data_IF_523232118717
#
_entry.id   IF_523232118717
#
_cell.length_a   1.000
_cell.length_b   1.000
_cell.length_c   1.000
_cell.angle_alpha   90.00
_cell.angle_beta   90.00
_cell.angle_gamma   90.00
#
_symmetry.space_group_name_H-M   'P 1'
#
loop_
_entity.id
_entity.type
_entity.pdbx_description
1 polymer ?
#
# COMPACT_ATOMS: atom_id res chain seq x y z
N UNK A 1 -28.34 27.82 1.41
CA UNK A 1 -27.16 27.63 1.17
C UNK A 1 -26.19 26.66 2.16
N UNK A 2 -25.98 25.31 1.36
CA UNK A 2 -24.59 25.23 2.11
C UNK A 2 -24.12 24.57 3.18
N UNK A 3 -25.05 23.67 4.03
CA UNK A 3 -24.30 23.19 5.25
C UNK A 3 -24.37 21.47 5.38
N UNK A 4 -24.75 20.95 4.08
CA UNK A 4 -24.35 19.85 4.02
C UNK A 4 -23.43 18.94 3.17
N UNK A 5 -22.36 19.70 3.23
CA UNK A 5 -21.22 18.99 2.05
C UNK A 5 -20.07 18.95 3.33
N UNK A 6 -20.35 19.37 4.57
CA UNK A 6 -19.09 19.15 5.47
C UNK A 6 -18.84 17.88 6.15
N UNK A 7 -19.74 17.14 6.56
CA UNK A 7 -19.86 15.62 7.00
C UNK A 7 -19.14 14.37 5.97
N UNK A 8 -19.28 14.86 4.57
CA UNK A 8 -18.56 13.83 3.83
C UNK A 8 -17.65 13.92 3.46
N UNK A 9 -17.00 14.91 3.62
CA UNK A 9 -15.34 15.62 2.95
C UNK A 9 -14.69 14.70 4.51
N UNK A 10 -14.76 15.25 5.41
CA UNK A 10 -14.20 14.69 6.86
C UNK A 10 -13.91 13.55 6.78
N UNK A 11 -14.92 13.13 6.58
CA UNK A 11 -15.40 11.01 7.00
C UNK A 11 -14.22 10.56 6.07
N UNK A 12 -14.14 10.84 4.51
CA UNK A 12 -13.37 10.76 3.47
C UNK A 12 -11.68 10.86 3.69
N UNK A 13 -11.44 12.31 4.27
CA UNK A 13 -9.89 12.69 4.68
C UNK A 13 -10.01 11.89 6.03
N UNK A 14 -10.61 11.52 7.08
CA UNK A 14 -10.24 10.94 8.28
C UNK A 14 -10.32 9.23 7.60
N UNK A 15 -10.74 8.82 6.18
CA UNK A 15 -10.71 6.97 6.27
C UNK A 15 -8.98 7.63 5.36
N UNK A 16 -9.16 8.05 4.55
CA UNK A 16 -7.63 8.34 3.89
C UNK A 16 -6.75 8.43 4.99
N UNK A 17 -6.78 9.21 6.02
CA UNK A 17 -5.63 9.23 7.37
C UNK A 17 -5.85 8.29 7.53
N UNK A 18 -6.49 7.24 8.20
CA UNK A 18 -6.66 5.87 8.74
C UNK A 18 -5.78 4.87 7.28
N UNK A 19 -6.23 4.74 6.41
CA UNK A 19 -5.75 3.95 5.59
C UNK A 19 -3.83 4.54 5.36
N UNK A 20 -3.25 6.02 5.06
CA UNK A 20 -1.89 6.20 5.60
C UNK A 20 -1.26 5.42 6.85
N UNK A 21 -2.28 5.57 8.36
CA UNK A 21 -2.25 5.19 9.85
C UNK A 21 -1.34 3.70 9.43
N UNK A 22 -2.70 3.20 9.07
CA UNK A 22 -2.40 1.82 8.91
C UNK A 22 -1.29 1.22 7.73
N UNK A 23 -0.77 1.67 6.92
CA UNK A 23 0.30 1.71 5.98
C UNK A 23 1.51 1.63 6.63
N UNK A 24 1.45 2.85 7.83
CA UNK A 24 2.83 3.03 8.46
C UNK A 24 2.65 2.18 9.51
N UNK A 25 1.77 2.00 10.25
CA UNK A 25 1.84 1.00 11.26
C UNK A 25 2.13 -0.41 10.88
N UNK A 26 1.94 -1.17 9.76
CA UNK A 26 1.83 -1.91 9.26
C UNK A 26 4.13 -2.50 9.37
N UNK A 27 4.52 -1.23 8.51
CA UNK A 27 5.61 -0.84 8.02
C UNK A 27 6.71 -1.03 9.25
N UNK A 28 6.25 -0.11 10.94
CA UNK A 28 6.68 -0.23 11.95
C UNK A 28 6.98 -1.37 12.55
N UNK A 29 5.09 -2.26 12.71
CA UNK A 29 5.55 -3.10 13.48
C UNK A 29 6.32 -3.85 13.94
N UNK A 30 7.36 -4.44 12.87
CA UNK A 30 8.34 -5.39 13.23
C UNK A 30 9.41 -4.96 13.49
N UNK A 31 9.63 -3.73 13.43
CA UNK A 31 10.80 -2.88 14.36
C UNK A 31 10.00 -2.95 16.09
N UNK A 32 8.79 -3.08 16.25
CA UNK A 32 8.41 -3.07 17.74
C UNK A 32 8.59 -4.30 18.15
N UNK A 33 8.04 -5.16 17.33
CA UNK A 33 8.14 -6.61 17.74
C UNK A 33 9.60 -7.13 17.98
N UNK A 34 10.67 -7.00 17.37
CA UNK A 34 11.85 -6.98 17.58
C UNK A 34 12.62 -6.27 19.21
N UNK A 35 12.62 -4.97 18.96
CA UNK A 35 12.28 -4.02 20.13
C UNK A 35 11.80 -5.06 21.17
N UNK A 36 10.31 -4.93 21.64
CA UNK A 36 9.96 -5.68 22.58
C UNK A 36 10.73 -7.43 22.90
N UNK A 37 11.07 -8.10 22.10
CA UNK A 37 11.88 -9.04 22.41
C UNK A 37 13.02 -9.29 22.91
N UNK A 38 13.92 -8.32 22.81
CA UNK A 38 15.16 -7.75 23.03
C UNK A 38 14.61 -7.60 24.80
N UNK A 39 14.06 -7.01 25.04
CA UNK A 39 13.52 -5.77 26.29
C UNK A 39 13.19 -7.31 27.17
N UNK A 40 12.49 -8.43 27.07
CA UNK A 40 12.08 -9.50 27.81
C UNK A 40 13.54 -10.34 28.05
N UNK A 41 14.07 -10.24 27.63
CA UNK A 41 15.73 -11.16 27.79
C UNK A 41 16.27 -11.24 28.07
N UNK A 42 16.52 -9.64 29.13
CA UNK A 42 17.19 -8.84 29.77
C UNK A 42 18.60 -8.39 28.75
N UNK A 43 18.68 -8.15 28.00
CA UNK A 43 19.48 -7.49 27.15
C UNK A 43 19.22 -5.83 27.25
N UNK A 44 19.93 -5.05 27.91
CA UNK A 44 19.87 -3.61 27.44
C UNK A 44 19.20 -2.91 26.08
N UNK A 45 18.72 -2.22 25.73
CA UNK A 45 18.39 -2.20 24.58
C UNK A 45 19.77 -1.42 23.76
N UNK A 46 20.06 -1.95 22.52
CA UNK A 46 21.39 -1.45 22.03
C UNK A 46 21.08 -0.02 21.07
N UNK A 47 21.72 0.41 20.94
CA UNK A 47 21.29 1.70 20.02
C UNK A 47 20.81 1.05 18.15
N UNK A 48 21.21 -0.01 17.98
CA UNK A 48 20.65 -0.98 17.10
C UNK A 48 19.05 -0.78 17.35
N UNK A 49 18.39 -1.22 17.93
CA UNK A 49 17.15 -0.88 18.08
C UNK A 49 16.40 -0.10 17.72
N UNK A 50 16.87 1.41 18.16
CA UNK A 50 16.39 2.29 17.96
C UNK A 50 16.74 2.73 16.55
N UNK A 51 17.65 2.31 15.88
CA UNK A 51 18.22 2.83 14.19
C UNK A 51 16.90 1.92 13.31
N UNK A 52 16.94 0.88 14.07
CA UNK A 52 15.81 0.12 13.34
C UNK A 52 14.44 0.56 13.63
N UNK A 53 14.44 1.34 14.72
CA UNK A 53 12.55 2.15 14.69
C UNK A 53 12.51 3.09 13.85
N UNK A 54 13.87 3.73 13.90
CA UNK A 54 13.96 5.17 12.61
C UNK A 54 13.78 4.64 11.57
N UNK A 55 14.83 3.90 10.84
CA UNK A 55 14.60 3.20 9.48
C UNK A 55 13.27 3.17 9.33
N UNK A 56 12.42 2.50 10.04
CA UNK A 56 11.04 1.95 9.70
C UNK A 56 9.86 3.02 9.90
N UNK A 57 10.33 3.95 10.69
CA UNK A 57 9.42 5.47 11.10
C UNK A 57 9.64 6.02 10.03
N UNK A 58 11.08 6.17 9.27
CA UNK A 58 10.86 6.92 7.62
C UNK A 58 10.65 6.07 7.03
N UNK A 59 10.39 4.89 6.65
CA UNK A 59 9.59 4.19 5.78
C UNK A 59 8.30 4.51 5.59
N UNK A 60 7.94 3.95 6.77
CA UNK A 60 6.61 4.07 6.92
C UNK A 60 5.69 5.50 7.04
N UNK A 61 6.72 6.32 7.19
CA UNK A 61 5.95 8.03 7.02
C UNK A 61 5.94 8.11 5.72
N UNK A 62 7.12 8.05 5.08
CA UNK A 62 7.11 8.45 2.98
C UNK A 62 6.09 7.44 2.95
N UNK A 63 6.03 6.08 3.07
CA UNK A 63 4.70 5.67 2.51
C UNK A 63 3.30 5.50 3.23
N UNK A 64 3.00 6.36 4.49
CA UNK A 64 1.46 6.58 4.89
C UNK A 64 1.64 7.68 4.28
N UNK A 65 2.11 8.54 3.67
CA UNK A 65 2.25 10.04 3.62
C UNK A 65 1.64 9.79 1.58
N UNK A 66 2.17 8.89 0.98
CA UNK A 66 1.89 7.91 -0.27
C UNK A 66 0.51 7.31 -0.66
N UNK A 67 0.37 6.10 0.07
CA UNK A 67 -1.43 6.20 0.85
C UNK A 67 -1.94 7.51 1.02
N UNK A 68 -2.15 8.04 1.89
CA UNK A 68 -2.85 9.29 1.99
C UNK A 68 -3.29 10.22 0.98
N UNK A 69 -2.16 10.63 0.37
CA UNK A 69 -2.15 11.13 -0.86
C UNK A 69 -2.97 11.07 -2.25
N UNK A 70 -3.07 9.94 -2.45
CA UNK A 70 -3.41 8.85 -3.88
C UNK A 70 -4.68 8.58 -3.26
N UNK A 71 -5.51 8.16 -1.87
CA UNK A 71 -6.48 7.77 -1.92
C UNK A 71 -7.29 9.27 -1.41
N UNK A 72 -6.64 10.12 -1.20
CA UNK A 72 -7.40 11.49 -1.55
C UNK A 72 -7.62 11.90 -2.58
N UNK A 73 -6.57 11.99 -3.48
CA UNK A 73 -6.49 11.89 -5.05
C UNK A 73 -7.82 11.46 -5.71
N UNK A 74 -7.90 10.06 -5.63
CA UNK A 74 -8.37 9.08 -6.19
C UNK A 74 -10.21 9.35 -5.78
N UNK A 75 -10.61 9.72 -4.26
CA UNK A 75 -11.78 10.21 -3.90
C UNK A 75 -12.37 11.21 -4.10
N UNK A 76 -11.74 12.33 -4.87
CA UNK A 76 -12.30 13.44 -5.95
C UNK A 76 -12.68 12.90 -7.26
N UNK A 77 -11.52 12.63 -7.69
CA UNK A 77 -11.30 12.44 -9.40
C UNK A 77 -12.34 11.44 -9.91
N UNK A 78 -12.98 10.10 -9.58
CA UNK A 78 -13.35 9.21 -10.31
C UNK A 78 -15.12 8.57 -9.83
N UNK A 79 -15.77 7.98 -10.39
CA UNK A 79 -17.41 7.53 -10.07
C UNK A 79 -16.93 5.93 -9.33
N UNK A 80 -15.78 5.59 -9.36
CA UNK A 80 -14.88 4.66 -9.58
C UNK A 80 -14.14 4.07 -8.07
N UNK A 81 -14.83 4.91 -7.04
CA UNK A 81 -14.63 4.95 -5.56
C UNK A 81 -14.23 3.66 -4.62
N UNK A 82 -15.61 2.65 -5.24
CA UNK A 82 -15.50 1.17 -4.47
C UNK A 82 -14.50 0.52 -5.05
N UNK A 83 -13.68 0.77 -6.13
CA UNK A 83 -12.96 -0.26 -6.76
C UNK A 83 -11.47 0.45 -6.39
N UNK A 84 -11.26 1.83 -5.85
CA UNK A 84 -9.93 2.65 -5.10
C UNK A 84 -9.88 1.76 -3.54
N UNK A 85 -11.06 1.67 -3.02
CA UNK A 85 -10.97 0.72 -1.78
C UNK A 85 -10.59 -0.36 -1.79
N UNK A 86 -11.15 -1.38 -2.93
CA UNK A 86 -11.03 -2.62 -3.16
C UNK A 86 -9.51 -2.69 -3.39
N UNK A 87 -8.98 -2.09 -4.42
CA UNK A 87 -7.09 -2.16 -4.31
C UNK A 87 -6.50 -1.65 -3.27
N UNK A 88 -7.10 -0.50 -2.52
CA UNK A 88 -6.13 -0.82 -1.21
C UNK A 88 -6.30 -1.10 -0.20
N UNK A 89 -7.42 -2.27 -0.23
CA UNK A 89 -6.98 -3.35 0.61
C UNK A 89 -6.25 -4.15 0.64
N UNK A 90 -6.77 -4.95 -0.52
CA UNK A 90 -5.65 -5.65 -1.24
C UNK A 90 -4.28 -5.29 -0.83
N UNK A 91 -3.85 -4.02 -1.28
CA UNK A 91 -2.11 -3.92 -0.99
C UNK A 91 -2.14 -3.76 0.42
N UNK A 92 -3.18 -3.12 1.10
CA UNK A 92 -2.65 -3.20 2.75
C UNK A 92 -2.11 -4.91 3.29
N UNK A 93 -3.04 -5.79 2.54
CA UNK A 93 -2.68 -7.25 2.71
C UNK A 93 -1.45 -7.67 2.52
N UNK A 94 -1.11 -7.60 0.65
CA UNK A 94 0.08 -7.64 0.73
C UNK A 94 0.90 -7.49 1.32
N UNK A 95 1.01 -5.80 1.19
CA UNK A 95 2.25 -5.46 2.28
C UNK A 95 2.44 -5.93 3.86
N UNK A 96 1.25 -6.21 4.44
CA UNK A 96 1.22 -7.07 6.04
C UNK A 96 1.64 -8.27 5.72
N UNK A 97 1.60 -9.06 4.49
CA UNK A 97 2.06 -10.65 4.08
C UNK A 97 3.50 -10.52 4.32
N UNK A 98 3.92 -9.87 2.98
CA UNK A 98 5.08 -9.48 2.59
C UNK A 98 6.18 -9.20 3.65
N UNK A 99 5.89 -8.57 4.53
CA UNK A 99 6.51 -7.30 5.72
C UNK A 99 6.71 -8.93 6.78
N UNK A 100 5.66 -9.65 6.87
CA UNK A 100 5.70 -10.34 7.80
C UNK A 100 6.94 -11.74 7.27
N UNK A 101 6.64 -12.22 6.13
CA UNK A 101 7.50 -13.25 4.91
C UNK A 101 9.16 -13.05 4.79
N UNK A 102 9.08 -11.80 4.54
CA UNK A 102 10.47 -10.74 4.31
C UNK A 102 11.16 -10.60 5.99
N UNK A 103 10.48 -10.80 7.06
CA UNK A 103 10.92 -10.41 8.13
C UNK A 103 11.54 -11.98 8.79
N UNK A 104 10.60 -13.19 8.38
CA UNK A 104 10.80 -14.21 8.60
C UNK A 104 12.03 -14.74 8.20
N UNK A 105 11.98 -14.84 6.80
CA UNK A 105 13.57 -15.03 6.08
C UNK A 105 14.48 -14.36 6.21
N UNK A 106 14.58 -13.07 6.72
CA UNK A 106 15.81 -12.35 7.10
C UNK A 106 16.15 -12.83 8.52
N UNK A 107 15.05 -13.03 9.25
CA UNK A 107 15.44 -13.62 10.53
C UNK A 107 16.37 -15.05 10.52
N UNK A 108 15.40 -15.95 9.27
CA UNK A 108 15.96 -16.70 9.00
C UNK A 108 17.63 -17.08 8.54
N UNK A 109 17.82 -16.51 7.73
CA UNK A 109 19.26 -15.92 7.19
C UNK A 109 20.30 -15.53 8.01
N UNK A 110 19.34 -14.59 8.48
CA UNK A 110 20.35 -14.05 9.79
C UNK A 110 20.92 -14.87 10.75
N UNK A 111 19.86 -15.67 11.18
CA UNK A 111 20.59 -17.26 11.97
C UNK A 111 21.20 -18.24 11.58
N UNK A 112 21.48 -18.16 10.37
CA UNK A 112 22.44 -18.99 9.80
C UNK A 112 23.51 -18.47 9.30
N UNK A 113 23.54 -17.23 9.44
CA UNK A 113 24.93 -16.31 9.31
C UNK A 113 25.73 -15.67 10.82
N UNK A 114 25.43 -16.30 11.80
CA UNK A 114 25.67 -15.65 12.77
C UNK A 114 27.32 -14.98 13.15
N UNK A 115 28.41 -15.87 11.88
CA UNK A 115 29.87 -15.15 12.26
C UNK A 115 29.97 -14.26 11.35
N UNK A 116 29.54 -14.14 10.18
CA UNK A 116 30.32 -12.45 9.49
C UNK A 116 29.79 -11.12 9.92
N UNK A 117 28.86 -11.01 10.51
CA UNK A 117 28.40 -9.72 10.67
C UNK A 117 28.91 -8.40 12.32
N UNK A 118 29.87 -9.16 12.84
CA UNK A 118 29.95 -8.58 13.99
C UNK A 118 30.94 -7.64 13.47
N UNK A 119 30.29 -6.05 13.69
CA UNK A 119 31.09 -5.21 13.46
C UNK A 119 30.21 -4.02 12.30
N UNK A 120 29.53 -4.84 11.75
CA UNK A 120 29.47 -4.38 9.98
C UNK A 120 27.51 -4.05 11.04
N UNK A 121 27.24 -2.86 11.35
CA UNK A 121 26.05 -2.06 11.68
C UNK A 121 25.27 -1.67 10.68
N UNK A 122 26.00 -0.95 9.77
CA UNK A 122 25.35 -0.39 9.09
C UNK A 122 24.78 -1.22 7.60
N UNK A 123 25.58 -2.28 7.42
CA UNK A 123 24.51 -3.22 6.44
C UNK A 123 23.60 -4.33 6.87
N UNK A 124 23.48 -3.92 8.29
CA UNK A 124 22.22 -4.76 8.98
C UNK A 124 21.02 -3.28 8.68
N UNK A 125 21.14 -2.57 9.14
CA UNK A 125 20.32 -1.23 8.46
C UNK A 125 19.83 -0.94 7.18
N UNK A 126 21.04 -1.26 6.25
CA UNK A 126 21.11 -1.22 5.00
C UNK A 126 19.75 -2.59 4.42
N UNK A 127 20.26 -3.92 4.79
CA UNK A 127 19.14 -4.70 4.41
C UNK A 127 17.83 -4.74 5.03
N UNK A 128 17.37 -4.29 6.61
CA UNK A 128 16.93 -3.92 7.32
C UNK A 128 15.51 -3.03 6.09
N UNK A 129 15.87 -1.61 5.82
CA UNK A 129 15.49 -1.11 4.96
C UNK A 129 14.95 -1.28 4.11
N UNK A 130 16.42 -2.12 3.06
CA UNK A 130 16.00 -2.84 1.60
C UNK A 130 14.56 -3.71 1.69
N UNK A 131 14.50 -4.61 2.89
CA UNK A 131 13.64 -5.00 2.78
C UNK A 131 12.34 -4.60 2.99
N UNK A 132 12.05 -3.74 3.75
CA UNK A 132 11.03 -3.03 3.80
C UNK A 132 10.42 -2.06 2.91
N UNK A 133 11.77 -1.69 2.17
CA UNK A 133 11.49 -1.20 0.37
C UNK A 133 10.66 -2.07 -1.06
N UNK A 134 11.35 -3.64 -0.70
CA UNK A 134 10.83 -4.11 -1.26
C UNK A 134 9.20 -4.70 -0.90
N UNK A 135 8.89 -4.92 0.48
CA UNK A 135 7.79 -4.67 0.66
C UNK A 135 6.65 -3.82 -0.19
N UNK A 136 7.30 -2.78 0.17
CA UNK A 136 6.63 -1.46 -0.42
C UNK A 136 5.93 -1.50 -1.54
N UNK A 137 7.43 -1.72 -2.64
CA UNK A 137 7.16 -1.40 -3.96
C UNK A 137 6.06 -2.98 -4.34
N UNK A 138 6.44 -4.08 -3.60
CA UNK A 138 5.55 -5.43 -4.12
C UNK A 138 3.74 -4.59 -4.02
N UNK A 139 3.59 -3.90 -2.64
CA UNK A 139 2.31 -3.39 -2.57
C UNK A 139 1.99 -2.49 -3.40
N UNK A 140 2.76 -1.71 -3.73
CA UNK A 140 2.26 -0.94 -4.77
C UNK A 140 2.09 -0.99 -6.04
N UNK A 141 2.92 -2.44 -6.93
CA UNK A 141 2.69 -3.14 -7.39
C UNK A 141 1.44 -4.04 -7.67
N UNK A 142 0.87 -4.82 -6.73
CA UNK A 142 -0.55 -5.08 -6.60
C UNK A 142 -1.43 -3.98 -6.40
N UNK A 143 -1.29 -2.97 -5.99
CA UNK A 143 -2.50 -1.96 -6.03
C UNK A 143 -2.68 -1.59 -7.12
N UNK A 144 -1.70 -1.27 -8.25
CA UNK A 144 -1.84 -0.76 -9.20
C UNK A 144 -2.31 -1.66 -10.36
N UNK A 145 -1.89 -3.02 -10.23
CA UNK A 145 -2.44 -3.85 -10.40
C UNK A 145 -3.94 -4.32 -10.82
N UNK A 146 -4.51 -4.04 -9.46
CA UNK A 146 -5.83 -4.49 -9.07
C UNK A 146 -6.59 -3.53 -9.40
N UNK A 147 -6.54 -2.53 -8.90
CA UNK A 147 -6.96 -0.97 -9.80
C UNK A 147 -7.01 -0.77 -11.05
N UNK A 148 -5.98 -1.55 -11.91
CA UNK A 148 -6.06 -1.23 -13.57
C UNK A 148 -7.00 -2.27 -13.78
N UNK A 149 -7.27 -3.79 -12.97
CA UNK A 149 -8.21 -4.71 -13.46
C UNK A 149 -9.39 -4.28 -13.22
N UNK A 150 -9.69 -3.48 -12.14
CA UNK A 150 -11.25 -3.09 -12.07
C UNK A 150 -11.78 -2.01 -12.26
N UNK A 151 -10.68 -1.08 -13.00
CA UNK A 151 -11.43 0.11 -13.80
C UNK A 151 -11.07 -0.60 -15.66
N UNK A 152 -10.24 -1.25 -16.08
CA UNK A 152 -10.75 -2.06 -17.59
C UNK A 152 -11.90 -1.89 -18.14
N UNK A 153 -12.82 -3.06 -17.55
CA UNK A 153 -14.18 -3.19 -17.77
C UNK A 153 -15.25 -1.90 -17.79
N UNK A 154 -15.23 -1.07 -17.22
CA UNK A 154 -15.67 -0.03 -16.99
C UNK A 154 -15.69 1.19 -18.40
N UNK A 155 -14.51 0.96 -18.32
CA UNK A 155 -13.93 1.64 -19.72
C UNK A 155 -14.21 1.48 -21.00
N UNK A 156 -14.15 -0.34 -21.07
CA UNK A 156 -15.02 -0.58 -22.16
C UNK A 156 -16.44 -0.97 -21.95
N UNK A 157 -16.98 -0.42 -21.61
CA UNK A 157 -18.84 -0.12 -20.98
C UNK A 157 -19.04 0.74 -22.06
N UNK A 158 -18.05 1.95 -21.69
CA UNK A 158 -18.14 3.71 -21.89
C UNK A 158 -18.03 3.75 -23.67
N UNK A 159 -16.27 3.20 -23.91
CA UNK A 159 -16.16 3.05 -25.84
C UNK A 159 -17.32 1.96 -26.21
N UNK A 160 -17.87 1.22 -25.84
CA UNK A 160 -18.83 0.65 -26.77
C UNK A 160 -20.01 2.15 -26.92
N UNK A 161 -20.01 2.09 -28.48
CA UNK A 161 -21.32 2.91 -29.04
C UNK A 161 -22.37 2.31 -28.83
N UNK A 162 -23.88 3.11 -28.17
CA UNK A 162 -25.17 2.48 -27.78
C UNK A 162 -25.53 2.11 -29.01
N UNK A 163 -25.82 0.44 -28.91
CA UNK A 163 -25.68 -0.50 -29.46
C UNK A 163 -27.47 -0.43 -30.34
N UNK A 164 -27.60 1.03 -30.62
CA UNK A 164 -28.63 1.17 -31.39
C UNK A 164 -28.55 2.12 -32.52
N UNK A 165 -27.80 2.79 -33.04
CA UNK A 165 -27.80 4.03 -33.83
C UNK A 165 -27.19 3.70 -35.20
N UNK A 166 -26.63 2.18 -35.35
CA UNK A 166 -26.05 1.68 -36.93
C UNK A 166 -26.62 0.55 -37.31
N UNK A 167 -28.42 0.60 -37.47
CA UNK A 167 -28.96 -0.64 -38.50
C UNK A 167 -30.43 0.03 -38.70
N UNK A 168 -30.60 1.14 -38.83
CA UNK A 168 -32.41 1.22 -39.10
C UNK A 168 -32.40 2.11 -40.57
N UNK A 169 -30.84 2.64 -40.64
CA UNK A 169 -31.21 3.77 -41.89
C UNK A 169 -30.78 3.38 -43.10
N UNK A 170 -29.67 1.66 -43.50
CA UNK A 170 -29.08 1.74 -44.47
C UNK A 170 -30.05 0.54 -45.08
N UNK A 171 -31.10 -0.03 -44.86
CA UNK A 171 -31.69 -0.90 -45.48
C UNK A 171 -33.01 -0.13 -45.99
N UNK A 172 -33.47 1.09 -46.28
CA UNK A 172 -34.48 1.72 -47.52
C UNK A 172 -33.52 1.85 -48.27
N UNK A 173 -31.96 2.40 -49.00
CA UNK A 173 -31.39 2.84 -49.92
C UNK A 173 -30.99 1.35 -50.88
N UNK A 174 -31.80 0.12 -50.64
CA UNK A 174 -31.21 -1.06 -51.45
C UNK A 174 -32.76 -1.13 -52.51
N UNK A 175 -33.81 -0.42 -52.49
CA UNK A 175 -34.70 -1.09 -53.08
C UNK A 175 -35.41 -0.25 -54.22
N UNK A 176 -34.50 0.70 -54.75
CA UNK A 176 -34.61 1.69 -56.19
C UNK A 176 -34.31 0.92 -57.07
#
# INVERSE_FOLDING_TARGET
>A
MSTRFRPARAVREGAAALYGLAALAVVVAPALIIGSTATGGGVAPSWQALDLLAVSAVLGLGYGVVCFRRLRRQSTETRSRPNAWIAAAHALVALALLSSLLLAVVLHELGSLQAPLAGQEWTLLALWGGVQLVAIVAAEAVERGVFRWLVRPERRAQAAPPDGAATVGDRDQRRT
#
